data_IF_839169424051
#
_entry.id   IF_839169424051
#
_cell.length_a   1.000
_cell.length_b   1.000
_cell.length_c   1.000
_cell.angle_alpha   90.00
_cell.angle_beta   90.00
_cell.angle_gamma   90.00
#
_symmetry.space_group_name_H-M   'P 1'
#
loop_
_entity.id
_entity.type
_entity.pdbx_description
1 polymer ?
#
# COMPACT_ATOMS: atom_id res chain seq x y z
N UNK A 1 12.40 -13.05 -20.79
CA UNK A 1 12.38 -12.15 -19.90
C UNK A 1 11.32 -12.69 -18.88
N UNK A 2 12.04 -12.99 -17.77
CA UNK A 2 11.07 -13.67 -16.72
C UNK A 2 10.22 -12.35 -15.60
N UNK A 3 9.13 -12.54 -15.12
CA UNK A 3 7.87 -12.07 -15.36
C UNK A 3 7.54 -12.83 -13.67
N UNK A 4 8.16 -14.02 -13.62
CA UNK A 4 7.64 -14.38 -11.77
C UNK A 4 8.08 -13.46 -11.25
N UNK A 5 7.40 -12.94 -9.59
CA UNK A 5 7.88 -12.16 -9.02
C UNK A 5 9.35 -12.70 -7.79
N UNK A 6 10.09 -11.83 -7.42
CA UNK A 6 11.29 -12.15 -6.48
C UNK A 6 10.58 -12.47 -5.48
N UNK A 7 11.28 -13.83 -4.35
CA UNK A 7 10.64 -14.18 -3.10
C UNK A 7 10.49 -13.15 -2.33
N UNK A 8 11.38 -11.52 -2.38
CA UNK A 8 10.83 -10.54 -1.84
C UNK A 8 9.82 -9.90 -2.28
N UNK A 9 9.10 -10.48 -3.39
CA UNK A 9 8.03 -9.22 -3.84
C UNK A 9 6.83 -10.34 -3.17
N UNK A 10 7.23 -12.12 -3.19
CA UNK A 10 6.00 -12.62 -2.87
C UNK A 10 5.73 -12.48 -1.54
N UNK A 11 6.75 -12.34 -0.68
CA UNK A 11 7.15 -12.00 0.82
C UNK A 11 5.88 -10.47 0.75
N UNK A 12 6.09 -9.73 -0.11
CA UNK A 12 5.96 -8.37 0.45
C UNK A 12 4.02 -8.61 -0.19
N UNK A 13 3.87 -9.20 -1.64
CA UNK A 13 2.58 -9.42 -1.42
C UNK A 13 1.64 -10.46 -0.47
N UNK A 14 2.07 -11.18 -0.11
CA UNK A 14 1.49 -12.76 1.07
C UNK A 14 1.41 -11.51 2.44
N UNK A 15 2.30 -10.57 2.49
CA UNK A 15 2.11 -9.66 4.05
C UNK A 15 1.35 -8.92 3.73
N UNK A 16 1.19 -7.98 2.75
CA UNK A 16 0.13 -7.03 2.49
C UNK A 16 -1.30 -7.44 1.91
N UNK A 17 -1.29 -8.62 1.37
CA UNK A 17 -2.70 -9.69 1.69
C UNK A 17 -3.00 -9.71 2.57
N UNK A 18 -2.73 -10.53 3.94
CA UNK A 18 -2.75 -10.50 5.16
C UNK A 18 -3.44 -9.59 5.93
N UNK A 19 -2.71 -8.40 6.06
CA UNK A 19 -2.93 -7.37 6.57
C UNK A 19 -3.74 -6.73 6.30
N UNK A 20 -3.90 -6.62 4.51
CA UNK A 20 -5.33 -5.33 4.43
C UNK A 20 -6.87 -6.51 4.28
N UNK A 21 -6.81 -7.89 4.53
CA UNK A 21 -7.66 -9.33 4.83
C UNK A 21 -8.12 -8.76 6.04
N UNK A 22 -7.23 -8.32 7.13
CA UNK A 22 -7.47 -8.56 8.61
C UNK A 22 -7.73 -6.78 8.57
N UNK A 23 -7.31 -5.57 8.25
CA UNK A 23 -7.66 -4.16 8.62
C UNK A 23 -8.39 -3.42 7.61
N UNK A 24 -8.51 -4.13 6.53
CA UNK A 24 -9.24 -2.94 5.94
C UNK A 24 -10.23 -4.52 5.20
N UNK A 25 -11.35 -4.73 5.73
CA UNK A 25 -12.59 -5.81 5.32
C UNK A 25 -13.15 -4.91 4.33
N UNK A 26 -14.07 -5.26 3.72
CA UNK A 26 -14.70 -4.93 2.97
C UNK A 26 -16.17 -3.87 3.28
N UNK A 27 -16.26 -4.12 4.69
CA UNK A 27 -17.20 -3.21 5.88
C UNK A 27 -17.06 -1.89 6.10
N UNK A 28 -15.35 -2.03 6.37
CA UNK A 28 -14.72 -0.85 6.70
C UNK A 28 -14.81 -0.24 5.32
N UNK A 29 -14.60 -0.51 4.20
CA UNK A 29 -14.62 -0.28 2.75
C UNK A 29 -16.05 1.13 2.55
N UNK A 30 -17.08 0.18 2.83
CA UNK A 30 -18.05 0.86 2.97
C UNK A 30 -18.98 1.60 3.46
N UNK A 31 -18.02 1.39 5.25
CA UNK A 31 -18.19 2.70 6.35
C UNK A 31 -17.69 3.90 5.63
N UNK A 32 -16.74 3.41 5.00
CA UNK A 32 -15.93 4.95 4.42
C UNK A 32 -16.60 5.54 3.49
N UNK A 33 -17.61 5.65 2.77
CA UNK A 33 -18.38 6.40 1.65
C UNK A 33 -19.11 7.37 2.26
N UNK A 34 -19.52 7.21 3.62
CA UNK A 34 -19.84 8.07 4.30
C UNK A 34 -19.32 8.76 5.50
N UNK A 35 -17.81 8.32 5.56
CA UNK A 35 -16.96 9.34 6.30
C UNK A 35 -15.93 10.38 5.82
N UNK A 36 -15.85 11.53 6.26
CA UNK A 36 -16.13 12.71 5.67
C UNK A 36 -14.32 12.96 5.55
N UNK A 37 -13.43 12.11 5.75
CA UNK A 37 -11.97 12.03 5.27
C UNK A 37 -12.35 10.87 3.86
N UNK A 38 -12.96 10.47 4.16
CA UNK A 38 -12.76 8.55 2.93
C UNK A 38 -12.14 7.26 3.38
N UNK A 39 -11.04 7.59 4.64
CA UNK A 39 -10.42 6.60 4.90
C UNK A 39 -10.09 6.58 6.61
N UNK A 40 -9.88 5.43 7.24
CA UNK A 40 -9.49 4.86 8.63
C UNK A 40 -7.93 5.81 8.78
N UNK A 41 -7.81 6.63 9.58
CA UNK A 41 -6.52 7.44 10.36
C UNK A 41 -5.74 6.52 10.99
N UNK A 42 -6.39 4.98 11.86
CA UNK A 42 -5.65 4.14 12.43
C UNK A 42 -4.82 3.20 10.99
N UNK A 43 -5.60 2.92 10.04
CA UNK A 43 -5.13 2.37 9.51
C UNK A 43 -4.21 2.50 8.10
N UNK A 44 -4.13 4.29 8.09
CA UNK A 44 -3.24 5.10 7.66
C UNK A 44 -1.51 4.84 8.04
N UNK A 45 -2.03 5.28 9.27
CA UNK A 45 -0.43 4.93 10.67
C UNK A 45 0.41 3.73 10.37
N UNK A 46 -0.42 2.12 10.23
CA UNK A 46 -0.67 1.60 10.73
C UNK A 46 0.55 0.89 9.20
N UNK A 47 -0.16 1.32 7.90
CA UNK A 47 0.42 1.38 6.96
C UNK A 47 2.03 1.93 6.42
N UNK A 48 1.81 3.13 7.54
CA UNK A 48 2.89 3.40 7.57
C UNK A 48 4.17 3.11 8.47
N UNK A 49 3.66 2.51 9.31
CA UNK A 49 4.70 1.97 10.10
C UNK A 49 5.00 0.37 9.35
N UNK A 50 4.68 0.09 8.74
CA UNK A 50 5.31 -0.95 7.66
C UNK A 50 5.99 -0.48 6.86
N UNK A 51 6.23 0.93 6.38
CA UNK A 51 7.30 1.72 5.95
C UNK A 51 6.79 1.49 4.31
N UNK A 52 5.50 1.29 4.08
CA UNK A 52 4.66 1.24 2.65
C UNK A 52 4.80 2.80 2.15
N UNK A 53 4.25 3.49 2.99
CA UNK A 53 4.55 5.21 2.19
C UNK A 53 5.88 5.65 1.60
N UNK A 54 7.07 4.85 2.20
CA UNK A 54 8.41 4.87 1.97
C UNK A 54 9.00 3.73 0.99
N UNK A 55 7.85 2.93 -0.20
CA UNK A 55 8.73 1.93 -0.23
C UNK A 55 9.24 1.91 -1.61
N UNK A 56 9.22 2.56 -2.64
CA UNK A 56 9.72 3.49 -3.42
C UNK A 56 10.58 4.58 -3.61
N UNK A 57 10.87 4.78 -2.75
CA UNK A 57 11.69 6.22 -2.32
C UNK A 57 12.99 5.46 -2.16
N UNK A 58 14.04 6.76 -2.25
CA UNK A 58 15.39 6.90 -1.78
C UNK A 58 15.21 7.08 -0.56
N UNK A 59 16.57 5.87 0.26
CA UNK A 59 16.70 5.53 1.47
C UNK A 59 17.33 6.81 2.38
N UNK A 60 17.98 7.74 1.63
CA UNK A 60 18.26 8.87 1.76
C UNK A 60 17.20 10.13 2.12
N UNK A 61 16.16 9.91 1.67
CA UNK A 61 14.74 10.33 1.89
C UNK A 61 13.85 9.73 3.08
N UNK A 62 14.57 8.49 3.67
CA UNK A 62 13.84 7.92 4.42
C UNK A 62 12.72 7.23 4.01
N UNK A 63 12.98 6.51 2.84
CA UNK A 63 12.26 5.22 2.17
C UNK A 63 12.87 3.98 2.21
N UNK A 64 12.70 3.14 1.61
CA UNK A 64 13.27 1.51 1.68
C UNK A 64 14.23 1.12 -0.10
N UNK A 65 14.09 2.18 -0.62
CA UNK A 65 14.79 1.94 -2.19
C UNK A 65 13.98 0.84 -2.62
N UNK A 66 12.97 0.70 -2.73
CA UNK A 66 12.61 -0.37 -3.47
C UNK A 66 12.16 0.05 -4.84
N UNK A 67 11.93 -0.64 -5.76
CA UNK A 67 12.01 -0.55 -7.58
C UNK A 67 10.14 -0.01 -7.37
N UNK A 68 9.96 -0.02 -8.66
CA UNK A 68 8.81 0.82 -9.58
C UNK A 68 7.73 -1.07 -9.51
N UNK A 69 8.25 -1.96 -9.19
CA UNK A 69 7.51 -3.05 -9.55
C UNK A 69 7.27 -3.89 -8.08
N UNK A 70 8.15 -3.56 -6.96
CA UNK A 70 8.21 -3.87 -5.55
C UNK A 70 6.62 -3.10 -5.05
N UNK A 71 6.73 -1.45 -5.92
CA UNK A 71 5.75 -0.98 -5.32
C UNK A 71 3.99 -1.37 -5.97
N UNK A 72 4.01 -1.87 -7.22
CA UNK A 72 3.33 -2.55 -8.42
C UNK A 72 2.73 -3.44 -7.36
N UNK A 73 3.48 -4.56 -6.73
CA UNK A 73 2.87 -5.77 -5.82
C UNK A 73 2.37 -5.05 -5.23
N UNK A 74 2.47 -4.37 -4.18
CA UNK A 74 1.72 -3.79 -3.13
C UNK A 74 0.66 -3.38 -3.29
N UNK A 75 0.73 -2.33 -4.49
CA UNK A 75 -1.00 -1.47 -5.14
C UNK A 75 -1.53 -2.58 -5.79
N UNK A 76 -1.33 -3.82 -6.44
CA UNK A 76 -2.05 -5.31 -6.84
C UNK A 76 -3.29 -5.80 -5.52
N UNK A 77 -2.09 -5.79 -4.16
CA UNK A 77 -2.77 -6.16 -3.12
C UNK A 77 -3.99 -4.76 -2.67
N UNK A 78 -3.98 -3.75 -2.51
CA UNK A 78 -4.34 -2.32 -2.03
C UNK A 78 -5.55 -2.40 -3.23
N UNK A 79 -5.18 -2.70 -4.47
CA UNK A 79 -6.59 -3.02 -5.59
C UNK A 79 -7.62 -3.78 -4.74
N UNK A 80 -7.10 -5.13 -4.41
CA UNK A 80 -7.67 -6.00 -4.02
C UNK A 80 -8.79 -6.15 -3.16
N UNK A 81 -8.82 -5.13 -1.93
CA UNK A 81 -8.88 -4.97 -0.73
C UNK A 81 -9.77 -3.61 -1.29
N UNK A 82 -9.66 -3.29 -2.66
CA UNK A 82 -10.42 -1.51 -2.49
C UNK A 82 -10.18 -0.37 -1.15
N UNK A 83 -8.39 -0.69 -1.03
CA UNK A 83 -8.22 0.48 -0.16
C UNK A 83 -8.83 1.66 0.13
N UNK A 84 -9.59 2.35 0.65
CA UNK A 84 -9.84 3.08 0.70
C UNK A 84 -8.63 4.64 1.20
N UNK A 85 -8.61 5.88 0.95
CA UNK A 85 -7.42 6.63 1.29
C UNK A 85 -6.74 7.33 0.16
N UNK A 86 -5.48 7.62 0.49
CA UNK A 86 -4.69 8.68 -0.15
C UNK A 86 -3.73 8.14 -0.80
N UNK A 87 -3.06 6.91 -0.31
CA UNK A 87 -1.82 6.24 -0.77
C UNK A 87 -1.54 6.32 -2.37
N UNK A 88 -2.73 6.20 -3.31
CA UNK A 88 -2.33 6.76 -4.77
C UNK A 88 -2.09 7.68 -5.18
N UNK A 89 -3.00 8.43 -4.58
CA UNK A 89 -2.39 10.42 -4.87
C UNK A 89 -1.50 10.75 -4.03
N UNK A 90 -1.03 9.78 -2.99
CA UNK A 90 0.16 10.88 -2.49
C UNK A 90 1.50 10.12 -2.88
N UNK A 91 1.25 9.00 -2.40
CA UNK A 91 3.00 8.10 -3.05
C UNK A 91 2.84 7.87 -4.65
N UNK A 92 2.06 7.86 -5.17
CA UNK A 92 2.36 7.83 -7.09
C UNK A 92 2.17 8.97 -7.43
N UNK A 93 1.03 9.38 -7.64
CA UNK A 93 0.88 11.03 -8.39
C UNK A 93 1.53 12.04 -7.79
N UNK A 94 2.11 12.13 -6.45
CA UNK A 94 2.46 13.30 -6.19
C UNK A 94 4.23 13.05 -5.37
N UNK A 95 4.50 11.65 -5.33
CA UNK A 95 5.65 11.46 -4.32
C UNK A 95 6.54 11.12 -5.32
N UNK A 96 6.10 10.30 -6.80
CA UNK A 96 6.74 9.64 -7.75
C UNK A 96 7.27 10.90 -8.91
N UNK A 97 6.59 12.26 -8.52
CA UNK A 97 6.55 12.97 -10.10
C UNK A 97 7.94 13.97 -9.96
#
# INVERSE_FOLDING_TARGET
MDLALTEAQEMLKNSAREFLERECPPSLVRAMEDDERGYPTHLWEQMAGLGWMGLAFPQEHGGEGGSLTDLAVLLEEMGRAMLPGPFFGTVVNVGLT
#
